data_IF_324112478030
#
_entry.id   IF_324112478030
#
_cell.length_a   1.000
_cell.length_b   1.000
_cell.length_c   1.000
_cell.angle_alpha   90.00
_cell.angle_beta   90.00
_cell.angle_gamma   90.00
#
_symmetry.space_group_name_H-M   'P 1'
#
loop_
_entity.id
_entity.type
_entity.pdbx_description
1 polymer ?
#
# COMPACT_ATOMS: atom_id res chain seq x y z
N UNK A 1 -16.07 6.11 -31.19
CA UNK A 1 -16.60 5.05 -30.30
C UNK A 1 -15.79 3.79 -29.62
N UNK A 2 -14.66 4.29 -28.92
CA UNK A 2 -14.03 3.16 -28.44
C UNK A 2 -14.59 2.18 -27.47
N UNK A 3 -15.02 0.92 -27.94
CA UNK A 3 -15.35 -0.26 -27.25
C UNK A 3 -14.57 -0.59 -25.97
N UNK A 4 -14.26 -0.41 -25.08
CA UNK A 4 -13.38 -1.06 -24.11
C UNK A 4 -14.11 -2.30 -23.66
N UNK A 5 -13.19 -3.24 -24.01
CA UNK A 5 -13.36 -4.63 -23.90
C UNK A 5 -13.42 -4.58 -21.93
N UNK A 6 -14.85 -5.19 -21.58
CA UNK A 6 -14.86 -5.63 -20.16
C UNK A 6 -14.05 -7.40 -20.21
N UNK A 7 -12.78 -7.00 -19.44
CA UNK A 7 -11.82 -7.79 -19.11
C UNK A 7 -13.37 -9.18 -18.27
N UNK A 8 -13.52 -10.16 -18.93
CA UNK A 8 -14.63 -11.42 -18.35
C UNK A 8 -13.21 -11.65 -17.46
N UNK A 9 -13.38 -11.32 -16.15
CA UNK A 9 -13.24 -12.30 -14.61
C UNK A 9 -14.08 -13.28 -15.14
N UNK A 10 -13.29 -14.38 -15.00
CA UNK A 10 -13.78 -16.05 -14.90
C UNK A 10 -14.16 -16.42 -13.28
N UNK A 11 -15.94 -16.67 -14.13
CA UNK A 11 -16.54 -17.16 -13.10
C UNK A 11 -16.24 -17.65 -12.34
N UNK A 12 -16.23 -17.52 -10.81
CA UNK A 12 -16.14 -18.52 -9.80
C UNK A 12 -15.19 -19.96 -9.89
N UNK A 13 -14.40 -19.65 -9.41
CA UNK A 13 -13.64 -20.70 -8.92
C UNK A 13 -14.37 -21.44 -7.71
N UNK A 14 -14.71 -22.37 -8.00
CA UNK A 14 -15.43 -23.00 -6.78
C UNK A 14 -14.81 -23.32 -5.47
N UNK A 15 -14.78 -22.96 -4.33
CA UNK A 15 -13.62 -23.05 -3.27
C UNK A 15 -14.34 -24.62 -2.72
N UNK A 16 -13.17 -25.22 -3.47
CA UNK A 16 -12.96 -26.88 -3.02
C UNK A 16 -12.27 -27.16 -1.87
N UNK A 17 -13.20 -27.23 -1.00
CA UNK A 17 -12.81 -26.81 0.54
C UNK A 17 -12.88 -25.16 1.39
N UNK A 18 -13.72 -25.41 2.12
CA UNK A 18 -13.57 -23.63 2.76
C UNK A 18 -12.60 -24.13 3.85
N UNK A 19 -11.36 -23.52 3.74
CA UNK A 19 -10.37 -23.55 4.67
C UNK A 19 -10.66 -22.68 5.48
N UNK A 20 -10.67 -22.71 6.87
CA UNK A 20 -11.05 -22.12 7.55
C UNK A 20 -9.81 -20.93 7.94
N UNK A 21 -10.10 -19.78 7.61
CA UNK A 21 -8.33 -18.67 7.42
C UNK A 21 -8.30 -18.44 9.24
N UNK A 22 -6.63 -18.72 9.24
CA UNK A 22 -6.40 -18.54 10.37
C UNK A 22 -6.87 -17.53 11.35
N UNK A 23 -7.07 -17.25 12.49
CA UNK A 23 -7.85 -16.00 12.81
C UNK A 23 -6.54 -14.98 13.16
N UNK A 24 -7.58 -13.76 12.85
CA UNK A 24 -6.69 -12.16 12.81
C UNK A 24 -6.09 -12.46 14.23
N UNK A 25 -4.81 -11.53 14.20
CA UNK A 25 -4.19 -10.85 15.31
C UNK A 25 -4.86 -9.72 16.46
N UNK A 26 -5.44 -9.10 15.23
CA UNK A 26 -6.34 -7.90 15.76
C UNK A 26 -7.84 -7.82 15.24
N UNK A 27 -9.29 -7.88 16.48
CA UNK A 27 -10.59 -7.87 16.03
C UNK A 27 -10.52 -6.90 14.46
N UNK A 28 -11.48 -7.01 13.80
CA UNK A 28 -11.85 -6.33 12.63
C UNK A 28 -12.08 -5.05 13.11
N UNK A 29 -11.54 -4.02 12.11
CA UNK A 29 -11.50 -2.94 11.93
C UNK A 29 -10.93 -2.17 13.61
N UNK A 30 -10.13 -3.18 14.38
CA UNK A 30 -9.72 -2.94 15.54
C UNK A 30 -7.93 -2.31 15.07
N UNK A 31 -7.08 -1.79 15.38
CA UNK A 31 -5.40 -1.06 15.45
C UNK A 31 -4.93 -1.39 16.61
N UNK A 32 -3.49 -2.00 16.31
CA UNK A 32 -2.77 -1.68 17.40
C UNK A 32 -2.88 -0.69 18.25
N UNK A 33 -2.93 -0.15 19.54
CA UNK A 33 -2.72 0.79 20.56
C UNK A 33 -1.55 1.30 20.65
N UNK A 34 -1.01 2.05 20.91
CA UNK A 34 -0.05 2.86 21.33
C UNK A 34 1.32 2.45 20.39
N UNK A 35 1.11 2.65 19.44
CA UNK A 35 1.99 2.63 18.62
C UNK A 35 1.75 3.79 17.25
N UNK A 36 2.49 5.00 17.71
CA UNK A 36 2.27 6.12 16.45
C UNK A 36 3.16 5.57 15.69
N UNK A 37 2.59 5.43 14.24
CA UNK A 37 2.72 5.09 13.29
C UNK A 37 2.98 6.70 12.81
N UNK A 38 4.25 7.43 12.54
CA UNK A 38 4.59 8.75 12.08
C UNK A 38 4.10 8.40 10.91
N UNK A 39 2.05 8.94 9.70
CA UNK A 39 2.27 8.76 9.03
C UNK A 39 3.00 10.07 8.00
N UNK A 40 4.00 9.85 7.36
CA UNK A 40 4.94 10.58 6.96
C UNK A 40 4.72 11.06 5.76
N UNK A 41 4.81 12.40 5.71
CA UNK A 41 4.12 13.21 4.39
C UNK A 41 3.67 12.77 3.24
N UNK A 42 2.44 13.23 3.00
CA UNK A 42 1.84 12.61 1.71
C UNK A 42 2.63 13.14 0.82
N UNK A 43 3.83 12.90 0.07
CA UNK A 43 4.23 13.12 -0.83
C UNK A 43 3.57 13.80 -2.32
N UNK A 44 2.72 13.60 -1.87
CA UNK A 44 1.11 14.45 -3.01
C UNK A 44 1.46 15.62 -2.49
N UNK A 45 1.96 16.39 -2.02
CA UNK A 45 2.32 17.81 -1.72
C UNK A 45 3.60 18.28 -2.51
N UNK A 46 4.56 17.44 -2.52
CA UNK A 46 6.05 17.40 -3.42
C UNK A 46 5.21 17.26 -5.12
N UNK A 47 4.51 16.42 -5.07
CA UNK A 47 4.32 16.22 -6.62
C UNK A 47 3.09 17.46 -7.14
N UNK A 48 2.25 17.80 -6.22
CA UNK A 48 1.85 18.72 -6.55
C UNK A 48 3.10 20.15 -7.22
N UNK A 49 3.63 20.01 -6.16
CA UNK A 49 4.70 21.40 -6.78
C UNK A 49 5.19 21.23 -7.75
N UNK A 50 5.69 19.73 -7.98
CA UNK A 50 6.50 19.37 -9.52
C UNK A 50 5.53 19.36 -10.47
N UNK A 51 4.14 18.76 -10.51
CA UNK A 51 3.71 19.04 -11.67
C UNK A 51 3.25 20.77 -12.12
N UNK A 52 3.22 22.21 -11.37
CA UNK A 52 3.39 23.15 -11.48
C UNK A 52 4.68 23.43 -12.12
N UNK A 53 5.57 23.42 -11.71
CA UNK A 53 6.87 23.72 -12.99
C UNK A 53 6.88 23.01 -13.92
N UNK A 54 8.19 23.77 -14.69
CA UNK A 54 8.45 23.67 -16.03
C UNK A 54 9.88 22.88 -15.88
N UNK A 55 10.08 22.09 -16.65
CA UNK A 55 11.46 21.31 -17.33
C UNK A 55 12.95 21.98 -16.34
N UNK A 56 12.76 23.20 -16.66
CA UNK A 56 13.92 24.03 -16.40
C UNK A 56 14.03 24.39 -14.68
N UNK A 57 12.77 24.57 -14.48
CA UNK A 57 12.58 24.95 -12.64
C UNK A 57 13.12 23.41 -12.20
N UNK A 58 12.46 22.25 -12.57
CA UNK A 58 12.76 21.03 -11.95
C UNK A 58 14.60 20.80 -12.20
N UNK A 59 14.77 21.40 -13.29
CA UNK A 59 16.19 21.11 -13.28
C UNK A 59 16.80 21.78 -12.18
N UNK A 60 16.80 23.30 -12.24
CA UNK A 60 16.93 23.88 -10.92
C UNK A 60 17.01 23.32 -9.36
N UNK A 61 15.55 22.81 -9.15
CA UNK A 61 15.70 22.45 -8.41
C UNK A 61 16.20 21.05 -7.87
N UNK A 62 16.34 20.33 -8.68
CA UNK A 62 17.42 18.89 -8.78
C UNK A 62 18.64 19.38 -8.33
N UNK A 63 19.46 20.57 -8.59
CA UNK A 63 20.52 20.67 -8.33
C UNK A 63 20.79 21.83 -7.56
N UNK A 64 19.78 21.55 -6.74
CA UNK A 64 20.02 22.90 -5.61
C UNK A 64 20.22 21.70 -4.41
N UNK A 65 19.78 21.88 -2.96
CA UNK A 65 20.13 20.92 -1.76
C UNK A 65 18.39 20.66 -1.85
N UNK A 66 17.60 20.97 -2.51
CA UNK A 66 15.98 20.57 -2.69
C UNK A 66 15.68 19.44 -3.24
N UNK A 67 17.08 18.66 -4.23
CA UNK A 67 16.96 17.69 -5.32
C UNK A 67 16.70 16.65 -4.33
N UNK A 68 17.02 16.32 -2.84
CA UNK A 68 16.59 15.38 -2.13
C UNK A 68 15.09 14.89 -2.02
N UNK A 69 14.59 16.22 -1.98
CA UNK A 69 13.17 16.36 -1.64
C UNK A 69 12.37 15.44 -2.67
N UNK A 70 12.81 16.23 -3.78
CA UNK A 70 12.34 15.55 -5.42
C UNK A 70 12.00 13.81 -5.32
N UNK A 71 13.94 13.56 -5.05
CA UNK A 71 13.65 11.87 -5.01
C UNK A 71 12.53 11.67 -3.76
N UNK A 72 12.15 11.93 -2.73
CA UNK A 72 11.41 11.56 -1.81
C UNK A 72 9.71 11.31 -2.84
N UNK A 73 9.63 11.75 -3.17
CA UNK A 73 8.39 11.97 -3.91
C UNK A 73 8.51 11.01 -5.16
N UNK A 74 9.65 10.87 -5.94
CA UNK A 74 9.63 9.61 -6.79
C UNK A 74 9.61 8.60 -6.58
N UNK A 75 9.99 8.02 -5.32
CA UNK A 75 10.37 6.96 -4.46
C UNK A 75 8.72 6.65 -4.25
N UNK A 76 8.48 4.91 -4.54
CA UNK A 76 7.00 4.08 -3.97
C UNK A 76 6.92 4.66 -2.96
N UNK A 77 5.76 5.40 -2.29
CA UNK A 77 4.97 5.57 -1.17
C UNK A 77 4.67 4.42 -0.70
N UNK A 78 5.57 3.53 -0.28
CA UNK A 78 4.96 2.78 0.79
C UNK A 78 4.67 3.05 2.11
N UNK A 79 3.53 3.95 1.92
CA UNK A 79 3.25 5.18 2.92
C UNK A 79 3.40 3.60 4.21
N UNK A 80 3.45 4.37 5.24
CA UNK A 80 3.74 3.89 6.75
C UNK A 80 1.98 3.07 7.30
N UNK A 81 1.12 4.09 6.21
CA UNK A 81 -0.56 3.65 6.05
C UNK A 81 -0.42 2.69 5.84
N UNK A 82 -0.15 2.35 4.40
CA UNK A 82 -0.40 1.27 3.64
C UNK A 82 0.37 -0.02 4.51
N UNK A 83 1.88 0.16 5.35
CA UNK A 83 2.15 -0.54 5.97
C UNK A 83 1.45 -1.54 7.06
N UNK A 84 0.66 -0.28 7.53
CA UNK A 84 0.47 -0.53 9.00
C UNK A 84 -1.25 -1.15 8.39
N UNK A 85 -1.40 -0.02 7.62
CA UNK A 85 -2.50 -0.88 7.12
C UNK A 85 -2.62 -2.91 6.99
N UNK A 86 -1.03 -3.11 6.82
CA UNK A 86 -1.36 -4.62 6.24
C UNK A 86 -1.16 -5.24 7.99
N UNK A 87 -0.39 -4.62 8.67
CA UNK A 87 -0.21 -5.19 9.70
C UNK A 87 -0.99 -5.33 10.91
N UNK A 88 -2.07 -4.82 11.10
CA UNK A 88 -3.28 -4.61 11.92
C UNK A 88 -3.95 -5.69 11.20
N UNK A 89 -3.97 -6.11 9.93
CA UNK A 89 -4.77 -7.77 9.42
C UNK A 89 -3.87 -8.86 9.07
N UNK A 90 -2.91 -8.88 9.95
CA UNK A 90 -2.46 -10.09 9.99
C UNK A 90 -2.92 -11.03 10.55
N UNK A 91 -2.80 -12.42 10.38
CA UNK A 91 -3.42 -13.83 10.28
C UNK A 91 -1.91 -14.48 11.49
N UNK A 92 -2.56 -14.77 12.65
CA UNK A 92 -1.89 -16.05 13.03
C UNK A 92 -1.15 -17.06 12.62
N UNK A 93 -0.32 -17.15 11.98
CA UNK A 93 0.55 -18.58 11.54
C UNK A 93 1.84 -19.08 13.13
N UNK A 94 0.98 -20.15 12.35
CA UNK A 94 2.74 -21.25 13.04
C UNK A 94 3.31 -21.33 12.45
N UNK A 95 4.21 -21.13 11.31
CA UNK A 95 5.11 -21.12 10.63
C UNK A 95 5.92 -19.99 10.81
N UNK A 96 7.53 -20.04 11.45
CA UNK A 96 8.44 -19.15 11.18
C UNK A 96 8.84 -18.41 9.90
N UNK A 97 8.05 -19.08 9.21
CA UNK A 97 8.64 -18.09 7.89
C UNK A 97 7.52 -17.71 6.81
N UNK A 98 6.49 -17.29 6.99
CA UNK A 98 5.13 -17.29 6.82
C UNK A 98 4.26 -15.56 7.05
N UNK A 99 3.85 -15.04 6.06
CA UNK A 99 3.24 -14.07 6.58
C UNK A 99 2.09 -14.09 6.38
N UNK A 100 0.45 -13.92 6.87
CA UNK A 100 -0.91 -13.91 6.19
C UNK A 100 -1.42 -12.66 6.17
N UNK A 101 -1.48 -12.01 5.18
CA UNK A 101 -2.50 -10.51 5.59
C UNK A 101 -3.95 -11.17 5.07
N UNK A 102 -5.10 -10.11 5.84
CA UNK A 102 -6.38 -10.10 4.97
C UNK A 102 -6.32 -8.70 4.22
N UNK A 103 -6.50 -8.96 2.90
CA UNK A 103 -6.91 -7.47 2.13
C UNK A 103 -8.08 -7.58 1.06
N UNK A 104 -9.16 -6.96 0.69
CA UNK A 104 -10.03 -6.88 0.48
C UNK A 104 -11.19 -8.04 0.81
N UNK A 105 -11.07 -8.69 2.09
CA UNK A 105 -11.59 -9.86 2.51
C UNK A 105 -10.78 -11.07 2.77
N UNK A 106 -10.05 -11.13 1.31
CA UNK A 106 -8.94 -12.49 0.81
C UNK A 106 -7.94 -12.78 1.29
N UNK A 107 -7.19 -13.61 2.00
CA UNK A 107 -5.77 -13.97 2.22
C UNK A 107 -4.70 -13.73 1.73
N UNK A 108 -3.79 -13.12 1.59
CA UNK A 108 -2.38 -12.88 0.79
C UNK A 108 -1.36 -13.39 1.87
N UNK A 109 -0.24 -14.53 1.33
CA UNK A 109 0.12 -15.02 1.68
C UNK A 109 1.91 -14.62 0.99
N UNK A 110 2.75 -14.58 2.30
CA UNK A 110 4.55 -14.36 1.89
C UNK A 110 5.35 -15.23 2.71
#
# INVERSE_FOLDING_TARGET
>A
MVSTRLVDFPEDIRDETEVELPRMMFADREEPVGVRVLTYQSSRSISNIVNALNEDEILYLRASPFGKLLEIGEKPAFSGRFARYLLSRQLKVTKKHEAWFRFAGHPIRF
#
